data_IF_987457783206
#
_entry.id   IF_987457783206
#
_cell.length_a   1.000
_cell.length_b   1.000
_cell.length_c   1.000
_cell.angle_alpha   90.00
_cell.angle_beta   90.00
_cell.angle_gamma   90.00
#
_symmetry.space_group_name_H-M   'P 1'
#
loop_
_entity.id
_entity.type
_entity.pdbx_description
1 polymer ?
#
# COMPACT_ATOMS: atom_id res chain seq x y z
N UNK A 1 9.90 -7.86 36.54
CA UNK A 1 10.20 -8.16 34.42
C UNK A 1 9.49 -7.22 33.81
N UNK A 2 10.39 -6.15 33.41
CA UNK A 2 9.79 -4.85 32.70
C UNK A 2 9.42 -5.30 31.16
N UNK A 3 7.81 -5.46 30.76
CA UNK A 3 7.34 -5.58 29.27
C UNK A 3 8.15 -4.51 28.77
N UNK A 4 9.75 -4.02 28.04
CA UNK A 4 9.87 -3.03 27.22
C UNK A 4 8.65 -3.56 25.79
N UNK A 5 7.47 -2.26 26.12
CA UNK A 5 7.52 -1.40 25.08
C UNK A 5 7.63 -2.41 23.73
N UNK A 6 6.40 -2.81 23.62
CA UNK A 6 6.63 -3.13 21.24
C UNK A 6 6.49 -1.36 21.22
N UNK A 7 7.61 -1.32 20.50
CA UNK A 7 7.58 0.23 19.99
C UNK A 7 6.58 0.49 19.27
N UNK A 8 6.15 1.45 19.55
CA UNK A 8 4.93 2.26 18.74
C UNK A 8 5.59 2.33 17.46
N UNK A 9 5.10 1.25 16.49
CA UNK A 9 5.77 1.28 15.02
C UNK A 9 4.01 2.88 14.79
N UNK A 10 4.61 3.63 13.77
CA UNK A 10 3.68 4.70 13.23
C UNK A 10 2.93 4.02 12.72
N UNK A 11 1.73 4.63 12.80
CA UNK A 11 0.63 4.07 12.34
C UNK A 11 0.48 3.73 10.42
N UNK A 12 0.13 2.44 9.88
CA UNK A 12 0.48 2.42 8.29
C UNK A 12 -0.04 3.90 7.76
N UNK A 13 -1.14 4.33 8.25
CA UNK A 13 -1.71 5.72 7.69
C UNK A 13 -0.60 6.88 7.28
N UNK A 14 0.34 6.83 8.03
CA UNK A 14 1.64 8.09 8.26
C UNK A 14 2.28 7.93 6.78
N UNK A 15 2.45 6.62 6.24
CA UNK A 15 3.13 6.22 4.87
C UNK A 15 2.26 6.45 3.56
N UNK A 16 1.11 6.27 3.85
CA UNK A 16 0.44 5.94 2.81
C UNK A 16 0.54 6.79 1.95
N UNK A 17 0.67 8.52 1.96
CA UNK A 17 1.35 9.37 0.57
C UNK A 17 2.33 9.37 0.13
N UNK A 18 3.61 8.63 0.81
CA UNK A 18 4.53 7.80 -0.25
C UNK A 18 4.32 6.78 -0.81
N UNK A 19 3.36 5.82 -0.10
CA UNK A 19 3.14 4.51 -1.12
C UNK A 19 2.20 4.89 -2.37
N UNK A 20 1.62 5.82 -2.54
CA UNK A 20 0.65 6.39 -3.53
C UNK A 20 0.89 7.10 -4.42
N UNK A 21 2.57 7.86 -3.89
CA UNK A 21 3.27 8.29 -4.52
C UNK A 21 4.49 7.89 -5.68
N UNK A 22 4.77 6.32 -5.08
CA UNK A 22 5.58 5.27 -5.22
C UNK A 22 4.61 4.60 -6.45
N UNK A 23 3.33 4.06 -6.51
CA UNK A 23 2.49 3.53 -7.34
C UNK A 23 2.25 4.24 -8.26
N UNK A 24 1.95 5.63 -8.05
CA UNK A 24 2.00 6.92 -9.25
C UNK A 24 2.90 6.44 -10.62
N UNK A 25 4.47 7.17 -9.68
CA UNK A 25 5.43 7.04 -10.38
C UNK A 25 5.47 5.47 -11.17
N UNK A 26 5.54 4.28 -10.70
CA UNK A 26 6.12 2.94 -10.71
C UNK A 26 4.82 2.71 -11.88
N UNK A 27 3.53 2.89 -11.65
CA UNK A 27 2.80 2.72 -12.52
C UNK A 27 3.00 3.41 -13.68
N UNK A 28 3.36 4.34 -13.78
CA UNK A 28 3.38 5.56 -15.42
C UNK A 28 5.01 4.65 -15.49
N UNK A 29 6.23 4.81 -15.12
CA UNK A 29 6.89 4.44 -15.77
C UNK A 29 7.50 2.98 -16.69
N UNK A 30 6.33 1.94 -15.84
CA UNK A 30 6.39 0.63 -16.45
C UNK A 30 4.88 0.92 -16.95
N UNK A 31 4.57 1.53 -17.32
CA UNK A 31 3.14 1.55 -18.13
C UNK A 31 1.95 0.63 -17.89
N UNK A 32 1.78 -0.34 -16.05
CA UNK A 32 1.08 -0.62 -15.88
C UNK A 32 -0.42 -0.54 -15.74
N UNK A 33 -1.08 -0.75 -16.36
CA UNK A 33 -2.70 -0.13 -16.51
C UNK A 33 -3.57 -0.36 -15.14
N UNK A 34 -3.08 -1.26 -14.21
CA UNK A 34 -4.16 -1.23 -12.99
C UNK A 34 -3.15 -2.09 -11.41
N UNK A 35 -3.17 -1.94 -10.77
CA UNK A 35 -2.52 -2.57 -9.79
C UNK A 35 -3.80 -2.91 -8.52
N UNK A 36 -3.32 -4.11 -7.67
CA UNK A 36 -4.00 -4.17 -6.32
C UNK A 36 -3.06 -4.35 -5.44
N UNK A 37 -3.22 -3.42 -3.80
CA UNK A 37 -1.86 -3.52 -3.35
C UNK A 37 -2.64 -3.95 -1.74
N UNK A 38 -1.71 -4.81 -1.11
CA UNK A 38 -2.46 -5.61 0.06
C UNK A 38 -1.30 -5.23 1.35
N UNK A 39 -1.23 -4.21 2.37
CA UNK A 39 -0.28 -4.32 3.04
C UNK A 39 -0.78 -5.12 4.09
N UNK A 40 0.01 -6.47 4.81
CA UNK A 40 -0.06 -6.71 6.02
C UNK A 40 0.87 -6.38 6.97
N UNK A 41 0.20 -6.34 8.24
CA UNK A 41 1.38 -6.30 9.15
C UNK A 41 0.51 -6.63 10.61
N UNK A 42 1.77 -7.85 11.41
CA UNK A 42 1.56 -8.56 12.45
C UNK A 42 0.24 -9.25 12.06
N UNK A 43 -0.13 -9.80 10.90
CA UNK A 43 -1.01 -10.91 10.43
C UNK A 43 -1.97 -10.30 10.66
N UNK A 44 -2.45 -8.47 10.58
CA UNK A 44 -3.72 -7.99 10.03
C UNK A 44 -3.76 -7.27 8.96
N UNK A 45 -4.35 -7.29 8.08
CA UNK A 45 -4.36 -6.23 7.26
C UNK A 45 -4.38 -5.29 7.20
N UNK A 46 -3.73 -4.54 6.94
CA UNK A 46 -3.47 -2.83 7.39
C UNK A 46 -4.01 -1.84 6.46
N UNK A 47 -3.67 -2.58 5.06
CA UNK A 47 -4.39 -1.55 4.01
C UNK A 47 -4.15 -2.26 2.76
N UNK A 48 -5.74 -1.87 2.12
CA UNK A 48 -6.03 -2.47 0.59
C UNK A 48 -6.50 -1.53 -0.23
N UNK A 49 -5.72 -1.43 -1.17
CA UNK A 49 -5.75 -0.63 -2.23
C UNK A 49 -6.00 -0.79 -4.08
N UNK A 50 -6.85 -0.38 -4.46
CA UNK A 50 -6.73 -0.91 -6.37
C UNK A 50 -6.52 0.71 -6.56
N UNK A 51 -5.67 0.60 -8.26
CA UNK A 51 -4.98 1.54 -8.71
C UNK A 51 -5.54 1.06 -10.36
N UNK A 52 -5.95 1.87 -11.04
CA UNK A 52 -6.04 2.05 -12.95
C UNK A 52 -7.42 0.87 -13.02
N UNK A 53 -7.30 0.36 -14.06
CA UNK A 53 -8.06 -0.55 -14.78
C UNK A 53 -7.83 -1.96 -14.19
N UNK A 54 -9.51 -2.69 -13.68
CA UNK A 54 -9.25 -3.82 -13.86
C UNK A 54 -9.38 -4.57 -15.17
N UNK A 55 -9.89 -4.15 -16.38
CA UNK A 55 -9.57 -4.74 -17.94
C UNK A 55 -9.75 -3.50 -18.53
N UNK A 56 -8.56 -3.64 -19.59
CA UNK A 56 -7.99 -2.67 -19.71
C UNK A 56 -8.89 -2.19 -21.23
N UNK A 57 -9.58 -3.48 -21.61
CA UNK A 57 -11.05 -3.63 -23.08
C UNK A 57 -12.32 -3.06 -22.87
N UNK A 58 -12.52 -3.39 -21.12
CA UNK A 58 -13.76 -3.02 -20.83
C UNK A 58 -13.66 -1.61 -20.16
N UNK A 59 -12.75 -0.80 -19.73
CA UNK A 59 -12.09 0.54 -19.03
C UNK A 59 -12.82 1.84 -20.18
#
# INVERSE_FOLDING_TARGET
MASRIFARSEPIASFVPDLERLIAEAMDEWKVPGLAVAVVKNGEVALVSAYGLRDVEAG
#
